data_IF_546858900391
#
_entry.id   IF_546858900391
#
_cell.length_a   1.000
_cell.length_b   1.000
_cell.length_c   1.000
_cell.angle_alpha   90.00
_cell.angle_beta   90.00
_cell.angle_gamma   90.00
#
_symmetry.space_group_name_H-M   'P 1'
#
loop_
_entity.id
_entity.type
_entity.pdbx_description
1 polymer ?
#
# COMPACT_ATOMS: atom_id res chain seq x y z
N UNK A 1 17.09 -30.79 -5.12
CA UNK A 1 16.89 -29.62 -4.55
C UNK A 1 15.91 -28.79 -5.80
N UNK A 2 14.99 -28.25 -4.94
CA UNK A 2 13.90 -27.74 -5.38
C UNK A 2 13.97 -26.89 -6.35
N UNK A 3 14.00 -26.47 -7.96
CA UNK A 3 14.15 -25.29 -9.02
C UNK A 3 13.28 -24.13 -8.01
N UNK A 4 14.06 -23.03 -8.35
CA UNK A 4 13.80 -21.89 -7.48
C UNK A 4 12.80 -21.17 -8.79
N UNK A 5 11.54 -21.35 -8.94
CA UNK A 5 10.70 -21.20 -10.32
C UNK A 5 10.36 -19.74 -10.37
N UNK A 6 10.11 -19.03 -11.02
CA UNK A 6 10.40 -17.24 -11.26
C UNK A 6 9.00 -16.60 -10.46
N UNK A 7 8.15 -17.55 -10.63
CA UNK A 7 7.29 -17.51 -9.77
C UNK A 7 6.85 -17.60 -8.65
N UNK A 8 7.61 -18.42 -7.99
CA UNK A 8 8.16 -18.85 -6.50
C UNK A 8 8.88 -17.12 -6.06
N UNK A 9 10.06 -17.03 -6.49
CA UNK A 9 10.52 -16.21 -6.48
C UNK A 9 9.97 -14.46 -5.90
N UNK A 10 9.27 -14.42 -7.46
CA UNK A 10 7.65 -13.29 -7.52
C UNK A 10 7.18 -13.11 -6.17
N UNK A 11 6.52 -14.18 -6.07
CA UNK A 11 5.60 -14.16 -4.88
C UNK A 11 6.48 -14.04 -3.60
N UNK A 12 7.30 -14.88 -3.34
CA UNK A 12 8.49 -14.23 -1.93
C UNK A 12 8.93 -12.75 -1.82
N UNK A 13 9.76 -12.08 -2.68
CA UNK A 13 10.17 -10.61 -3.12
C UNK A 13 9.22 -9.81 -2.78
N UNK A 14 8.17 -9.91 -3.69
CA UNK A 14 6.88 -8.94 -3.66
C UNK A 14 6.17 -8.64 -2.46
N UNK A 15 5.71 -9.89 -1.65
CA UNK A 15 5.19 -9.68 -0.15
C UNK A 15 6.66 -9.22 0.25
N UNK A 16 7.49 -9.74 0.80
CA UNK A 16 8.56 -9.31 1.23
C UNK A 16 8.87 -8.21 1.74
N UNK A 17 9.26 -7.66 0.85
CA UNK A 17 9.42 -5.83 0.78
C UNK A 17 8.60 -4.94 1.16
N UNK A 18 6.91 -5.33 0.56
CA UNK A 18 5.73 -4.78 0.65
C UNK A 18 5.26 -5.01 2.72
N UNK A 19 5.93 -5.82 3.01
CA UNK A 19 5.67 -6.15 4.46
C UNK A 19 6.41 -5.53 5.25
N UNK A 20 7.54 -5.48 4.87
CA UNK A 20 9.02 -4.37 5.44
C UNK A 20 8.33 -2.84 5.73
N UNK A 21 7.60 -2.49 4.61
CA UNK A 21 7.51 -1.03 4.48
C UNK A 21 6.17 -1.10 5.04
N UNK A 22 5.16 -2.03 5.50
CA UNK A 22 3.98 -1.87 5.65
C UNK A 22 4.09 -2.34 7.19
N UNK A 23 5.22 -2.50 7.36
CA UNK A 23 5.66 -2.45 9.07
C UNK A 23 5.93 -1.21 9.88
N UNK A 24 6.78 -0.91 8.91
CA UNK A 24 7.21 0.77 9.06
C UNK A 24 6.29 1.88 8.95
N UNK A 25 5.42 1.35 8.30
CA UNK A 25 3.70 2.37 8.59
C UNK A 25 3.07 2.09 9.74
N UNK A 26 3.04 1.00 10.08
CA UNK A 26 1.95 0.46 11.27
C UNK A 26 2.98 0.91 12.48
N UNK A 27 3.95 0.58 12.10
CA UNK A 27 5.29 1.21 13.78
C UNK A 27 5.35 2.66 14.11
N UNK A 28 5.02 3.59 12.70
CA UNK A 28 4.45 4.82 12.87
C UNK A 28 3.22 4.65 13.46
N UNK A 29 2.89 4.56 15.13
CA UNK A 29 2.05 4.93 15.70
C UNK A 29 1.78 6.59 15.92
N UNK A 30 1.12 6.93 14.57
CA UNK A 30 1.14 8.68 14.60
C UNK A 30 -0.21 8.53 16.07
N UNK A 31 0.82 9.52 17.24
CA UNK A 31 -0.23 9.95 18.24
C UNK A 31 -1.34 10.97 18.06
N UNK A 32 -2.42 10.12 17.56
CA UNK A 32 -3.49 10.80 16.93
C UNK A 32 -4.37 11.11 18.14
N UNK A 33 -3.98 12.14 18.56
CA UNK A 33 -4.69 12.96 19.72
C UNK A 33 -6.46 12.69 19.14
N UNK A 34 -7.07 11.72 20.24
CA UNK A 34 -8.68 11.56 20.55
C UNK A 34 -9.49 11.88 19.04
N UNK A 35 -9.17 10.62 18.11
CA UNK A 35 -9.47 10.90 16.70
C UNK A 35 -10.66 9.79 17.56
N UNK A 36 -12.01 9.57 18.43
CA UNK A 36 -12.59 9.11 18.65
C UNK A 36 -13.08 8.04 17.23
N UNK A 37 -12.44 6.64 17.42
CA UNK A 37 -12.93 5.92 16.50
C UNK A 37 -14.42 5.53 16.10
N UNK A 38 -14.86 6.31 14.95
CA UNK A 38 -16.41 6.15 15.12
C UNK A 38 -16.69 4.65 14.23
N UNK A 39 -17.20 3.90 14.97
CA UNK A 39 -17.83 2.70 14.91
C UNK A 39 -18.27 2.47 13.51
N UNK A 40 -18.16 2.37 12.63
CA UNK A 40 -19.06 2.00 11.15
C UNK A 40 -19.97 1.36 11.73
N UNK A 41 -21.45 1.94 11.22
CA UNK A 41 -22.79 1.49 11.28
C UNK A 41 -22.70 -0.35 10.67
N UNK A 42 -21.75 -0.71 9.52
CA UNK A 42 -21.95 -1.67 8.97
C UNK A 42 -20.17 -2.08 9.18
N UNK A 43 -20.09 -3.66 9.44
CA UNK A 43 -18.88 -4.22 9.42
C UNK A 43 -18.35 -4.35 8.30
N UNK A 44 -17.13 -3.21 7.95
CA UNK A 44 -16.18 -3.40 6.96
C UNK A 44 -15.65 -4.91 6.58
N UNK A 45 -15.92 -5.78 5.39
CA UNK A 45 -15.63 -6.68 5.37
C UNK A 45 -14.79 -6.47 3.59
N UNK A 46 -13.27 -6.45 3.96
CA UNK A 46 -13.08 -6.53 2.59
C UNK A 46 -12.91 -7.67 2.21
N UNK A 47 -13.41 -8.26 1.07
CA UNK A 47 -13.30 -9.63 0.46
C UNK A 47 -12.14 -9.65 -0.51
N UNK A 48 -11.26 -8.97 -1.35
CA UNK A 48 -11.06 -8.51 -2.54
C UNK A 48 -9.63 -6.97 -2.18
N UNK A 49 -8.89 -7.51 -2.00
CA UNK A 49 -7.80 -5.64 -2.56
C UNK A 49 -7.19 -5.96 -3.88
N UNK A 50 -7.63 -4.97 -4.68
CA UNK A 50 -7.30 -5.00 -6.03
C UNK A 50 -5.79 -3.58 -5.73
N UNK A 51 -4.67 -4.00 -5.95
CA UNK A 51 -3.66 -3.19 -5.98
C UNK A 51 -3.56 -2.53 -7.75
N UNK A 52 -4.08 -1.53 -8.14
CA UNK A 52 -3.66 -1.08 -9.28
C UNK A 52 -2.35 0.04 -9.52
N UNK A 53 -0.87 -0.46 -9.89
CA UNK A 53 -0.03 -0.12 -10.06
C UNK A 53 0.16 1.10 -11.53
N UNK A 54 -0.54 2.05 -11.89
CA UNK A 54 -0.91 2.58 -12.94
C UNK A 54 0.25 3.55 -13.35
N UNK A 55 1.46 3.07 -13.29
CA UNK A 55 2.00 4.00 -14.45
C UNK A 55 1.72 5.38 -15.40
N UNK A 56 2.05 6.54 -14.90
CA UNK A 56 1.87 7.17 -16.01
C UNK A 56 0.79 8.48 -15.48
N UNK A 57 0.20 8.49 -14.43
CA UNK A 57 -0.55 9.66 -13.45
C UNK A 57 0.86 10.68 -13.54
N UNK A 58 0.06 12.50 -14.36
CA UNK A 58 1.03 13.03 -13.62
C UNK A 58 1.63 13.16 -11.96
N UNK A 59 2.83 13.56 -12.35
CA UNK A 59 3.60 13.63 -11.10
C UNK A 59 2.72 14.99 -10.54
N UNK A 60 2.98 14.60 -8.45
CA UNK A 60 2.19 15.55 -7.62
C UNK A 60 2.31 17.08 -8.54
N UNK A 61 3.96 17.14 -8.58
CA UNK A 61 4.89 18.48 -9.29
C UNK A 61 4.06 18.78 -10.30
N UNK A 62 3.81 17.97 -10.93
CA UNK A 62 3.30 18.88 -12.56
C UNK A 62 2.13 18.52 -12.28
N UNK A 63 1.37 18.67 -12.07
CA UNK A 63 -0.20 19.08 -11.62
C UNK A 63 -0.85 19.90 -11.71
N UNK A 64 0.31 21.26 -11.38
CA UNK A 64 -0.49 22.67 -11.34
C UNK A 64 1.10 23.63 -11.53
N UNK A 65 1.66 23.05 -12.41
CA UNK A 65 2.70 23.82 -12.99
C UNK A 65 2.42 24.42 -13.97
N UNK A 66 1.93 26.04 -13.97
CA UNK A 66 1.41 26.66 -15.32
C UNK A 66 2.75 27.41 -16.62
N UNK A 67 2.69 26.42 -17.74
CA UNK A 67 3.81 26.41 -18.04
C UNK A 67 3.47 27.65 -19.11
N UNK A 68 3.78 28.84 -19.32
CA UNK A 68 3.04 29.42 -20.63
C UNK A 68 3.89 29.26 -21.81
#
# INVERSE_FOLDING_TARGET
>A
MRTLSRRRLLQATGCGFGSLAFNALCGTSASAGSLHRKTPPIPARARRVIFLCMPGGPAHLDTFDYKP
#
